data_IF_663861886757
#
_entry.id   IF_663861886757
#
_cell.length_a   1.000
_cell.length_b   1.000
_cell.length_c   1.000
_cell.angle_alpha   90.00
_cell.angle_beta   90.00
_cell.angle_gamma   90.00
#
_symmetry.space_group_name_H-M   'P 1'
#
loop_
_entity.id
_entity.type
_entity.pdbx_description
1 polymer ?
#
# COMPACT_ATOMS: atom_id res chain seq x y z
N UNK A 1 7.57 -6.84 50.78
CA UNK A 1 6.76 -7.56 49.89
C UNK A 1 5.41 -7.84 50.15
N UNK A 2 4.60 -7.15 49.32
CA UNK A 2 2.94 -7.58 49.28
C UNK A 2 2.55 -8.31 48.50
N UNK A 3 2.28 -9.93 48.45
CA UNK A 3 1.86 -10.21 47.44
C UNK A 3 0.10 -9.71 47.35
N UNK A 4 0.24 -8.87 46.20
CA UNK A 4 -1.66 -7.95 45.96
C UNK A 4 -1.56 -9.44 44.96
N UNK A 5 -2.65 -10.44 45.51
CA UNK A 5 -3.31 -11.44 44.89
C UNK A 5 -4.25 -10.74 43.73
N UNK A 6 -3.70 -10.44 42.45
CA UNK A 6 -4.71 -10.37 41.32
C UNK A 6 -5.92 -10.53 41.47
N UNK A 7 -7.31 -9.91 41.89
CA UNK A 7 -8.57 -10.39 42.09
C UNK A 7 -8.64 -11.43 41.03
N UNK A 8 -9.14 -12.47 40.72
CA UNK A 8 -9.63 -12.94 39.40
C UNK A 8 -10.28 -12.24 38.57
N UNK A 9 -11.45 -11.33 38.84
CA UNK A 9 -12.07 -10.24 38.56
C UNK A 9 -11.40 -9.07 37.82
N UNK A 10 -10.00 -8.60 38.31
CA UNK A 10 -8.87 -7.77 38.20
C UNK A 10 -8.36 -8.25 36.97
N UNK A 11 -7.90 -9.54 37.20
CA UNK A 11 -7.05 -10.56 36.06
C UNK A 11 -7.89 -10.76 34.84
N UNK A 12 -8.90 -11.05 34.87
CA UNK A 12 -10.01 -11.07 33.33
C UNK A 12 -10.55 -9.60 32.71
N UNK A 13 -10.62 -8.52 33.92
CA UNK A 13 -10.61 -7.34 33.20
C UNK A 13 -9.43 -6.89 32.77
N UNK A 14 -8.57 -6.76 32.86
CA UNK A 14 -6.79 -6.56 32.41
C UNK A 14 -7.13 -7.65 30.92
N UNK A 15 -6.81 -8.73 30.68
CA UNK A 15 -7.51 -9.46 29.72
C UNK A 15 -8.07 -9.54 29.11
N UNK A 16 -9.49 -8.83 29.03
CA UNK A 16 -9.92 -8.16 28.36
C UNK A 16 -10.02 -6.95 27.84
N UNK A 17 -9.12 -6.04 28.53
CA UNK A 17 -9.12 -5.02 27.87
C UNK A 17 -7.42 -4.84 26.76
N UNK A 18 -6.63 -6.22 26.99
CA UNK A 18 -5.46 -6.46 26.30
C UNK A 18 -6.60 -6.87 24.79
N UNK A 19 -7.09 -7.75 24.88
CA UNK A 19 -7.88 -8.67 23.43
C UNK A 19 -8.64 -7.27 22.95
N UNK A 20 -9.13 -6.59 23.38
CA UNK A 20 -9.54 -5.11 22.70
C UNK A 20 -8.34 -4.17 22.50
N UNK A 21 -7.05 -4.24 23.14
CA UNK A 21 -6.36 -3.39 21.85
C UNK A 21 -5.96 -4.54 20.83
N UNK A 22 -6.43 -5.70 21.38
CA UNK A 22 -5.38 -6.50 19.77
C UNK A 22 -6.35 -6.81 18.64
N UNK A 23 -7.58 -6.36 19.36
CA UNK A 23 -8.45 -5.94 18.06
C UNK A 23 -8.76 -5.23 17.36
N UNK A 24 -8.63 -3.97 17.24
CA UNK A 24 -8.49 -2.69 17.54
C UNK A 24 -7.83 -2.28 16.67
N UNK A 25 -6.31 -2.69 17.07
CA UNK A 25 -5.06 -2.71 16.32
C UNK A 25 -5.01 -3.82 15.07
N UNK A 26 -5.48 -5.11 15.41
CA UNK A 26 -5.61 -5.57 13.92
C UNK A 26 -6.95 -4.85 12.83
N UNK A 27 -7.85 -4.49 13.34
CA UNK A 27 -9.25 -4.12 12.27
C UNK A 27 -8.42 -2.04 12.05
N UNK A 28 -7.19 -1.61 12.59
CA UNK A 28 -6.79 -0.73 12.50
C UNK A 28 -5.53 -0.95 11.21
N UNK A 29 -4.78 -2.37 10.85
CA UNK A 29 -4.33 -2.45 10.00
C UNK A 29 -5.05 -3.31 8.81
N UNK A 30 -5.71 -3.74 8.73
CA UNK A 30 -7.01 -4.51 7.90
C UNK A 30 -7.34 -3.26 7.51
N UNK A 31 -8.10 -2.43 7.62
CA UNK A 31 -8.64 -1.01 7.39
C UNK A 31 -7.57 -0.09 6.80
N UNK A 32 -6.76 -0.17 6.81
CA UNK A 32 -5.78 0.31 5.95
C UNK A 32 -5.62 0.30 4.26
N UNK A 33 -6.08 1.22 3.53
CA UNK A 33 -6.32 1.89 2.38
C UNK A 33 -4.80 0.89 1.32
N UNK A 34 -4.93 -0.76 1.29
CA UNK A 34 -3.93 -0.97 0.74
C UNK A 34 -2.85 -0.18 -0.37
N UNK A 35 -1.85 0.04 -0.74
CA UNK A 35 -1.30 0.91 -1.81
C UNK A 35 -1.46 0.38 -2.91
N UNK A 36 -2.43 1.53 -3.92
CA UNK A 36 -2.64 0.74 -5.21
C UNK A 36 -1.26 0.72 -5.87
N UNK A 37 -1.91 -0.46 -6.42
CA UNK A 37 -0.54 -0.85 -7.21
C UNK A 37 -0.40 -0.19 -8.55
N UNK A 38 0.40 0.12 -9.02
CA UNK A 38 0.29 1.36 -10.19
C UNK A 38 0.36 0.21 -10.87
N UNK A 39 -0.66 -0.77 -11.42
CA UNK A 39 -0.83 -0.87 -12.84
C UNK A 39 -0.69 -0.60 -13.98
N UNK A 40 0.49 -1.72 -14.36
CA UNK A 40 1.50 -0.73 -15.95
C UNK A 40 0.33 -0.26 -16.70
N UNK A 41 0.75 1.02 -16.91
CA UNK A 41 -0.74 1.82 -17.85
C UNK A 41 -0.25 1.59 -18.90
N UNK A 42 -0.90 1.26 -20.05
CA UNK A 42 -0.73 1.31 -21.49
C UNK A 42 -0.63 2.33 -22.16
N UNK A 43 0.32 2.93 -22.25
CA UNK A 43 0.42 3.90 -23.15
C UNK A 43 0.12 3.74 -24.38
N UNK A 44 -0.55 4.06 -25.16
CA UNK A 44 -0.74 4.16 -26.49
C UNK A 44 -0.21 5.51 -27.32
N UNK A 45 0.84 5.39 -28.01
CA UNK A 45 1.51 6.67 -28.93
C UNK A 45 1.45 6.45 -30.67
N UNK A 46 0.69 7.42 -31.07
CA UNK A 46 0.76 7.99 -32.48
C UNK A 46 2.14 9.04 -32.45
N UNK A 47 2.93 8.48 -33.39
CA UNK A 47 4.27 8.72 -33.72
C UNK A 47 4.49 8.54 -35.60
N UNK A 48 4.89 9.27 -36.16
CA UNK A 48 5.48 9.53 -37.88
C UNK A 48 6.69 8.78 -37.49
N UNK A 49 6.74 7.30 -37.57
CA UNK A 49 7.60 6.59 -38.18
C UNK A 49 8.15 6.31 -39.02
N UNK A 50 7.39 6.60 -40.35
CA UNK A 50 7.55 6.41 -41.45
C UNK A 50 7.45 7.86 -42.25
N UNK A 51 8.40 7.71 -43.40
CA UNK A 51 8.15 8.93 -44.44
C UNK A 51 9.54 10.35 -43.90
N UNK A 52 9.06 11.44 -44.48
CA UNK A 52 10.28 12.39 -44.08
C UNK A 52 10.50 13.27 -43.01
N UNK A 53 9.43 12.39 -41.44
CA UNK A 53 9.46 12.95 -40.14
C UNK A 53 9.37 11.49 -39.63
N UNK A 54 10.23 10.71 -40.30
CA UNK A 54 10.35 9.29 -39.11
C UNK A 54 11.69 9.74 -38.47
N UNK A 55 12.89 10.45 -38.85
CA UNK A 55 13.83 10.53 -37.60
C UNK A 55 13.27 11.28 -36.53
N UNK A 56 12.58 12.44 -36.59
CA UNK A 56 12.15 12.99 -35.92
C UNK A 56 10.63 11.94 -34.63
N UNK A 57 10.10 11.30 -35.23
CA UNK A 57 9.32 10.26 -34.35
C UNK A 57 9.92 9.13 -33.46
N UNK A 58 11.24 9.05 -34.55
CA UNK A 58 12.28 7.84 -34.12
C UNK A 58 12.94 8.34 -32.73
N UNK A 59 13.19 9.82 -32.50
CA UNK A 59 13.82 10.36 -31.03
C UNK A 59 12.16 10.15 -29.99
N UNK A 60 11.68 10.94 -30.63
CA UNK A 60 10.56 10.85 -29.48
C UNK A 60 9.89 9.40 -28.89
N UNK A 61 9.79 8.34 -30.26
CA UNK A 61 9.95 7.09 -29.26
C UNK A 61 10.86 6.48 -28.52
N UNK A 62 12.42 6.81 -28.56
CA UNK A 62 13.42 6.81 -27.81
C UNK A 62 12.86 7.33 -26.79
N UNK A 63 12.89 8.65 -26.30
CA UNK A 63 12.45 9.71 -25.34
C UNK A 63 11.23 8.99 -24.33
N UNK A 64 10.18 8.61 -24.91
CA UNK A 64 9.41 7.49 -24.23
C UNK A 64 9.74 6.32 -23.78
N UNK A 65 10.36 5.27 -24.40
CA UNK A 65 10.96 4.29 -23.66
C UNK A 65 12.31 4.41 -22.84
N UNK A 66 12.86 5.63 -22.86
CA UNK A 66 13.59 5.96 -21.65
C UNK A 66 13.16 6.58 -20.59
N UNK A 67 11.84 7.05 -20.52
CA UNK A 67 10.76 7.96 -19.35
C UNK A 67 10.03 6.41 -18.59
#
# INVERSE_FOLDING_TARGET
MGEKAVDKRMLMIAAAVIIIIIVGVAAYFLMQPKPTEVKEIKIGVILPLSGKLAETGADLKRGIEFA
#
